data_IF_180931190171
#
_entry.id   IF_180931190171
#
_cell.length_a   1.000
_cell.length_b   1.000
_cell.length_c   1.000
_cell.angle_alpha   90.00
_cell.angle_beta   90.00
_cell.angle_gamma   90.00
#
_symmetry.space_group_name_H-M   'P 1'
#
loop_
_entity.id
_entity.type
_entity.pdbx_description
1 polymer ?
#
# COMPACT_ATOMS: atom_id res chain seq x y z
N UNK A 1 1.64 7.63 1.17
CA UNK A 1 0.95 6.28 0.39
C UNK A 1 1.53 5.48 -0.15
N UNK A 2 1.55 4.30 -0.20
CA UNK A 2 2.21 3.00 -0.71
C UNK A 2 1.97 2.68 -1.93
N UNK A 3 2.83 2.20 -3.20
CA UNK A 3 2.15 1.72 -4.56
C UNK A 3 3.41 1.04 -4.54
N UNK A 4 2.82 -0.52 -4.85
CA UNK A 4 3.63 -1.73 -4.97
C UNK A 4 3.38 -1.90 -6.66
N UNK A 5 4.15 -1.38 -7.35
CA UNK A 5 3.71 -1.72 -8.76
C UNK A 5 4.65 -2.79 -9.27
N UNK A 6 3.46 -3.98 -9.11
CA UNK A 6 3.77 -4.94 -9.73
C UNK A 6 3.50 -4.76 -11.61
N UNK A 7 4.20 -4.67 -11.62
CA UNK A 7 4.02 -4.45 -13.74
C UNK A 7 4.98 -6.12 -13.92
N UNK A 8 4.00 -6.80 -15.25
CA UNK A 8 4.82 -7.97 -15.74
C UNK A 8 6.15 -7.68 -16.53
N UNK A 9 6.68 -6.38 -16.91
CA UNK A 9 7.81 -6.02 -17.22
C UNK A 9 8.53 -5.04 -16.06
N UNK A 10 9.73 -4.99 -16.19
CA UNK A 10 10.50 -4.45 -15.36
C UNK A 10 10.70 -3.20 -15.54
N UNK A 11 10.23 -2.24 -14.77
CA UNK A 11 10.45 -0.52 -14.75
C UNK A 11 11.54 -0.06 -15.64
N UNK A 12 11.78 0.61 -16.62
CA UNK A 12 13.21 0.56 -17.25
C UNK A 12 13.98 1.90 -16.69
N UNK A 13 15.01 1.85 -16.68
CA UNK A 13 16.06 2.86 -15.96
C UNK A 13 15.19 4.80 -16.48
N UNK A 14 14.98 4.62 -17.46
CA UNK A 14 14.55 6.09 -17.84
C UNK A 14 12.49 6.10 -16.68
N UNK A 15 11.80 5.28 -16.38
CA UNK A 15 10.59 5.39 -15.58
C UNK A 15 11.59 5.15 -13.96
N UNK A 16 12.52 4.71 -13.35
CA UNK A 16 13.33 5.01 -11.99
C UNK A 16 13.35 6.09 -12.13
N UNK A 17 14.23 6.55 -13.21
CA UNK A 17 15.03 8.21 -12.90
C UNK A 17 13.73 9.38 -12.85
N UNK A 18 12.76 9.31 -13.68
CA UNK A 18 11.48 9.81 -13.31
C UNK A 18 10.61 9.56 -12.17
N UNK A 19 10.05 8.76 -11.41
CA UNK A 19 9.85 8.12 -10.34
C UNK A 19 11.18 9.19 -8.91
N UNK A 20 12.06 8.89 -9.13
CA UNK A 20 13.07 9.55 -8.26
C UNK A 20 13.30 10.88 -8.57
N UNK A 21 13.13 11.20 -9.95
CA UNK A 21 12.75 12.92 -9.95
C UNK A 21 11.58 13.33 -9.44
N UNK A 22 10.33 12.93 -9.01
CA UNK A 22 9.36 13.22 -8.65
C UNK A 22 9.35 13.32 -7.08
N UNK A 23 10.01 12.31 -6.81
CA UNK A 23 10.34 12.35 -5.19
C UNK A 23 11.10 13.42 -4.58
N UNK A 24 12.28 13.54 -5.61
CA UNK A 24 13.04 14.79 -4.86
C UNK A 24 12.52 16.15 -5.13
N UNK A 25 11.35 16.07 -6.21
CA UNK A 25 10.59 17.29 -6.01
C UNK A 25 9.78 17.71 -4.89
N UNK A 26 8.95 16.51 -4.79
CA UNK A 26 8.34 16.37 -3.69
C UNK A 26 9.28 16.17 -2.06
N UNK A 27 10.23 16.46 -1.90
CA UNK A 27 10.47 15.99 -1.07
C UNK A 27 10.60 15.01 -0.02
N UNK A 28 10.20 14.16 -0.82
CA UNK A 28 10.09 12.96 0.05
C UNK A 28 10.66 11.97 0.10
N UNK A 29 11.19 11.66 1.39
CA UNK A 29 12.23 10.60 1.46
C UNK A 29 12.19 9.36 0.86
N UNK A 30 12.92 8.41 -0.10
CA UNK A 30 12.96 7.19 -0.90
C UNK A 30 13.99 6.39 -0.68
N UNK A 31 13.70 4.89 -0.78
CA UNK A 31 15.04 3.75 -1.35
C UNK A 31 14.00 3.20 -1.83
N UNK A 32 14.97 2.89 -3.33
CA UNK A 32 14.92 1.62 -4.21
C UNK A 32 15.69 0.79 -4.28
N UNK A 33 15.05 -0.66 -4.10
CA UNK A 33 15.63 -1.46 -4.35
C UNK A 33 15.07 -2.51 -5.55
N UNK A 34 16.41 -3.18 -5.92
CA UNK A 34 16.09 -4.37 -6.96
C UNK A 34 16.43 -5.81 -6.56
N UNK A 35 15.55 -6.22 -6.42
CA UNK A 35 15.30 -7.56 -5.93
C UNK A 35 14.91 -9.10 -6.42
N UNK A 36 15.73 -9.96 -6.63
CA UNK A 36 16.12 -11.02 -7.18
C UNK A 36 17.02 -10.61 -8.46
N UNK A 37 17.25 -11.94 -9.76
CA UNK A 37 17.53 -11.30 -10.77
C UNK A 37 17.04 -10.52 -12.15
N UNK A 38 17.29 -8.94 -11.67
CA UNK A 38 17.32 -7.68 -11.96
C UNK A 38 15.70 -7.70 -12.57
N UNK A 39 14.50 -8.26 -12.13
CA UNK A 39 13.00 -8.36 -12.53
C UNK A 39 12.21 -7.46 -11.52
N UNK A 40 12.66 -7.33 -10.25
CA UNK A 40 11.42 -6.88 -9.55
C UNK A 40 12.31 -5.50 -8.81
N UNK A 41 11.44 -4.11 -8.94
CA UNK A 41 11.95 -3.26 -8.35
C UNK A 41 10.84 -2.14 -7.00
N UNK A 42 11.54 -2.68 -5.58
CA UNK A 42 10.85 -2.41 -4.91
C UNK A 42 11.14 -0.62 -4.09
N UNK A 43 10.21 0.78 -4.69
CA UNK A 43 10.56 1.45 -4.11
C UNK A 43 9.97 1.82 -3.07
N UNK A 44 10.26 2.58 -2.11
CA UNK A 44 9.97 2.63 -0.77
C UNK A 44 9.99 3.89 -0.39
N UNK A 45 8.76 4.40 0.22
CA UNK A 45 8.72 6.27 0.00
C UNK A 45 7.97 6.51 1.23
N UNK A 46 8.66 7.20 2.34
CA UNK A 46 8.03 7.73 3.92
C UNK A 46 7.69 8.87 3.58
N UNK A 47 6.64 9.19 4.64
CA UNK A 47 6.33 11.09 4.36
C UNK A 47 7.07 11.79 5.19
N UNK A 48 8.23 11.18 5.89
CA UNK A 48 9.73 11.90 6.51
C UNK A 48 10.39 10.70 6.80
N UNK A 49 11.55 11.07 7.15
CA UNK A 49 12.61 9.89 7.32
C UNK A 49 12.49 9.42 8.04
N UNK A 50 11.86 9.39 9.23
CA UNK A 50 11.76 8.72 10.72
C UNK A 50 10.45 7.50 10.00
N UNK A 51 9.42 7.66 9.06
CA UNK A 51 8.15 6.67 8.59
C UNK A 51 9.43 5.68 7.38
N UNK A 52 10.05 6.32 6.35
CA UNK A 52 11.16 5.62 5.68
C UNK A 52 11.92 4.55 6.44
N UNK A 53 12.48 5.18 7.93
CA UNK A 53 13.34 4.14 8.55
C UNK A 53 12.27 2.80 9.23
N UNK A 54 11.18 3.74 9.50
CA UNK A 54 10.44 2.39 10.26
C UNK A 54 9.83 1.64 8.96
N UNK A 55 9.69 1.64 7.94
CA UNK A 55 9.13 0.25 6.94
C UNK A 55 10.78 -0.04 6.98
N UNK A 56 11.68 0.79 6.25
CA UNK A 56 13.06 -0.39 6.41
C UNK A 56 13.46 -1.32 7.42
N UNK A 57 13.25 -1.03 8.58
CA UNK A 57 13.66 -1.88 10.09
C UNK A 57 12.53 -2.51 9.97
N UNK A 58 11.01 -2.89 9.32
CA UNK A 58 10.09 -3.30 9.16
C UNK A 58 10.62 -5.34 8.18
N UNK A 59 11.14 -4.31 7.35
CA UNK A 59 11.51 -5.33 6.55
C UNK A 59 12.93 -6.24 6.57
N UNK A 60 13.76 -5.59 7.63
CA UNK A 60 14.94 -6.44 8.19
C UNK A 60 14.46 -7.47 9.30
N UNK A 61 13.30 -7.65 9.54
CA UNK A 61 12.68 -8.33 10.46
C UNK A 61 12.71 -9.76 10.06
N UNK A 62 13.65 -10.48 10.95
CA UNK A 62 13.58 -12.15 10.57
C UNK A 62 12.55 -12.86 10.71
N UNK A 63 11.64 -12.59 11.37
CA UNK A 63 10.47 -13.29 11.78
C UNK A 63 9.15 -13.10 11.28
N UNK A 64 8.59 -14.00 10.30
CA UNK A 64 7.57 -13.25 9.81
C UNK A 64 6.48 -12.90 9.68
N UNK A 65 5.66 -12.91 11.32
CA UNK A 65 4.63 -12.21 11.32
C UNK A 65 5.29 -10.80 12.35
N UNK A 66 6.45 -10.94 12.97
CA UNK A 66 6.87 -9.58 13.32
C UNK A 66 6.71 -8.49 12.30
N UNK A 67 7.51 -9.16 11.11
CA UNK A 67 7.49 -8.52 10.01
C UNK A 67 6.67 -8.00 9.33
N UNK A 68 5.52 -8.64 9.24
CA UNK A 68 3.75 -8.59 8.39
C UNK A 68 3.58 -6.93 9.72
N UNK A 69 3.35 -7.50 11.29
CA UNK A 69 3.31 -6.61 11.43
C UNK A 69 3.93 -5.10 11.57
N UNK A 70 4.97 -5.18 11.87
CA UNK A 70 5.96 -3.80 11.64
C UNK A 70 5.73 -2.92 9.91
N UNK A 71 5.33 -3.98 8.90
CA UNK A 71 5.34 -3.32 7.91
C UNK A 71 3.74 -2.93 7.62
N UNK A 72 2.58 -3.73 8.03
CA UNK A 72 1.65 -3.18 8.32
C UNK A 72 1.31 -2.22 8.85
N UNK A 73 1.79 -1.72 9.95
CA UNK A 73 2.15 -0.69 10.84
C UNK A 73 2.64 0.36 10.47
N UNK A 74 3.65 0.31 9.92
CA UNK A 74 4.20 1.36 9.26
C UNK A 74 3.57 2.16 7.43
N UNK A 75 2.94 1.30 6.80
CA UNK A 75 2.07 1.34 5.97
C UNK A 75 0.92 1.93 6.01
N UNK A 76 0.31 2.45 7.54
CA UNK A 76 -0.80 2.65 7.97
C UNK A 76 -1.78 1.93 7.92
N UNK A 77 -1.70 0.43 8.12
CA UNK A 77 -3.40 -0.13 7.57
C UNK A 77 -3.71 -0.57 9.13
N UNK A 78 -5.42 -0.76 9.52
CA UNK A 78 -5.54 -0.98 10.66
C UNK A 78 -5.00 -1.97 11.30
N UNK A 79 -4.73 -2.07 12.66
CA UNK A 79 -4.58 -2.66 13.36
C UNK A 79 -5.10 -4.06 13.61
N UNK A 80 -6.55 -3.99 13.64
CA UNK A 80 -7.40 -5.52 13.37
C UNK A 80 -7.22 -6.01 12.04
N UNK A 81 -7.03 -5.32 10.86
CA UNK A 81 -6.37 -5.93 9.74
C UNK A 81 -5.15 -6.48 9.52
N UNK A 82 -4.24 -5.71 10.33
CA UNK A 82 -3.01 -6.31 10.35
C UNK A 82 -3.07 -7.81 11.27
N UNK A 83 -3.77 -7.66 12.80
CA UNK A 83 -3.63 -8.71 13.27
C UNK A 83 -4.62 -10.23 12.49
N UNK A 84 -5.87 -10.04 11.96
CA UNK A 84 -6.32 -11.11 11.09
C UNK A 84 -5.81 -11.26 9.89
N UNK A 85 -5.05 -10.65 8.88
CA UNK A 85 -3.83 -11.40 8.29
C UNK A 85 -2.72 -12.45 8.79
N UNK A 86 -2.62 -11.84 10.49
CA UNK A 86 -1.30 -12.66 11.18
C UNK A 86 -2.36 -14.15 11.37
N UNK A 87 -3.43 -14.07 11.94
CA UNK A 87 -4.19 -15.26 12.18
C UNK A 87 -5.06 -15.71 11.19
N UNK A 88 -4.94 -15.59 10.34
CA UNK A 88 -5.46 -15.71 8.71
C UNK A 88 -7.35 -15.77 9.33
N UNK A 89 -7.54 -15.01 9.54
CA UNK A 89 -9.02 -14.33 10.53
C UNK A 89 -9.19 -13.52 9.14
N UNK A 90 -9.13 -13.45 7.82
CA UNK A 90 -8.91 -12.32 6.89
C UNK A 90 -10.68 -12.64 5.77
N UNK A 91 -11.40 -11.78 5.69
CA UNK A 91 -12.56 -11.99 4.71
C UNK A 91 -12.18 -11.55 2.96
N UNK A 92 -12.42 -12.67 2.28
CA UNK A 92 -12.10 -12.00 0.37
C UNK A 92 -13.02 -11.62 0.15
N UNK A 93 -12.72 -10.75 -0.96
CA UNK A 93 -13.60 -9.68 -1.59
C UNK A 93 -14.98 -9.91 -2.08
N UNK A 94 -14.92 -11.10 -2.45
CA UNK A 94 -15.85 -12.54 -3.18
C UNK A 94 -16.99 -12.41 -2.03
N UNK A 95 -16.52 -12.70 -1.05
CA UNK A 95 -17.48 -12.88 0.09
C UNK A 95 -17.86 -11.61 0.85
N UNK A 96 -17.53 -10.10 0.74
CA UNK A 96 -17.99 -8.99 0.99
C UNK A 96 -19.45 -8.45 0.48
N UNK A 97 -20.38 -7.92 1.40
CA UNK A 97 -21.58 -7.22 0.75
C UNK A 97 -21.61 -6.79 -0.78
N UNK A 98 -22.43 -6.95 -1.86
CA UNK A 98 -22.52 -6.50 -3.55
C UNK A 98 -22.24 -5.11 -3.21
N UNK A 99 -22.73 -4.20 -2.55
CA UNK A 99 -22.55 -3.09 -2.38
C UNK A 99 -20.80 -2.74 -2.14
N UNK A 100 -20.30 -3.06 -1.54
CA UNK A 100 -18.44 -3.02 -1.32
C UNK A 100 -18.09 -3.76 -2.39
N UNK A 101 -18.25 -4.48 -3.08
CA UNK A 101 -17.21 -5.59 -3.89
C UNK A 101 -17.72 -4.41 -5.25
N UNK A 102 -18.83 -3.74 -5.36
CA UNK A 102 -19.22 -3.11 -7.17
C UNK A 102 -18.33 -1.49 -6.52
N UNK A 103 -18.10 -0.85 -5.11
CA UNK A 103 -18.00 0.40 -4.87
C UNK A 103 -16.43 0.95 -5.75
N UNK A 104 -16.40 2.23 -5.96
CA UNK A 104 -15.08 2.39 -6.18
C UNK A 104 -13.87 2.80 -5.61
N UNK A 105 -14.45 2.59 -4.49
CA UNK A 105 -13.60 2.48 -3.01
C UNK A 105 -12.66 1.38 -2.82
N UNK A 106 -13.10 0.45 -3.38
CA UNK A 106 -12.49 -0.65 -3.22
C UNK A 106 -11.08 -1.25 -3.82
N UNK A 107 -11.20 -0.40 -5.51
CA UNK A 107 -10.09 -0.46 -6.19
C UNK A 107 -8.65 0.55 -5.21
N UNK A 108 -9.21 0.63 -4.24
CA UNK A 108 -7.92 1.43 -3.42
C UNK A 108 -7.53 0.68 -1.87
N UNK A 109 -7.87 -0.39 -2.14
CA UNK A 109 -7.76 -1.92 -0.80
C UNK A 109 -6.43 -2.11 -0.97
N UNK A 110 -5.50 -1.83 -0.33
CA UNK A 110 -4.24 -2.31 -0.78
C UNK A 110 -3.75 -3.41 0.71
N UNK A 111 -4.85 -3.68 1.36
CA UNK A 111 -4.40 -4.73 2.46
C UNK A 111 -5.88 -5.80 2.72
N UNK A 112 -5.88 -6.85 3.21
CA UNK A 112 -6.90 -7.66 3.55
C UNK A 112 -7.36 -7.18 4.60
N UNK A 113 -8.96 -7.18 4.52
CA UNK A 113 -9.93 -7.03 5.79
C UNK A 113 -10.16 -8.26 6.43
N UNK A 114 -10.08 -8.12 7.85
CA UNK A 114 -10.88 -8.69 9.06
C UNK A 114 -12.22 -9.51 9.08
N UNK A 115 -12.29 -10.49 8.75
CA UNK A 115 -13.51 -11.55 9.07
C UNK A 115 -14.65 -10.14 10.15
N UNK A 116 -14.25 -9.78 11.12
CA UNK A 116 -14.71 -9.04 12.35
C UNK A 116 -14.96 -7.58 12.46
N UNK A 117 -13.76 -6.52 11.25
CA UNK A 117 -14.03 -5.45 12.01
C UNK A 117 -13.82 -4.83 10.13
N UNK A 118 -13.83 -5.64 9.04
CA UNK A 118 -14.24 -5.34 7.65
C UNK A 118 -14.64 -3.90 7.74
N UNK A 119 -15.73 -3.48 7.99
CA UNK A 119 -16.70 -2.27 8.21
C UNK A 119 -16.00 -1.24 8.66
N UNK A 120 -15.19 -1.34 9.66
CA UNK A 120 -14.23 -0.08 9.92
C UNK A 120 -13.08 -0.01 9.34
N UNK A 121 -12.81 -0.84 9.13
CA UNK A 121 -11.77 -0.84 8.22
C UNK A 121 -11.90 -0.36 6.71
N UNK A 122 -12.99 -0.32 5.83
CA UNK A 122 -13.50 0.03 4.75
C UNK A 122 -13.12 1.31 5.23
N UNK A 123 -13.76 1.96 6.10
CA UNK A 123 -13.92 3.36 6.12
C UNK A 123 -12.54 3.55 6.10
N UNK A 124 -11.38 3.10 6.12
CA UNK A 124 -10.26 4.15 5.99
C UNK A 124 -9.54 3.62 4.54
N UNK A 125 -10.53 3.00 3.65
CA UNK A 125 -10.06 2.79 2.51
C UNK A 125 -10.70 4.13 1.99
N UNK A 126 -12.48 4.17 2.61
CA UNK A 126 -13.49 5.40 1.89
C UNK A 126 -12.41 6.21 2.50
N UNK A 127 -11.88 7.13 2.95
CA UNK A 127 -10.88 7.87 3.36
C UNK A 127 -9.67 8.05 2.71
N UNK A 128 -9.19 7.24 1.99
CA UNK A 128 -8.01 7.40 1.43
C UNK A 128 -8.78 7.79 -0.24
N UNK A 129 -9.82 7.23 -0.47
CA UNK A 129 -10.20 7.00 -1.74
C UNK A 129 -10.63 8.73 -2.10
N UNK A 130 -11.51 9.68 -0.91
CA UNK A 130 -11.52 10.59 -1.02
C UNK A 130 -10.36 11.80 -0.49
N UNK A 131 -9.75 11.60 0.18
CA UNK A 131 -8.33 12.49 0.55
C UNK A 131 -7.86 12.29 -1.16
N UNK A 132 -7.68 11.24 -1.88
CA UNK A 132 -7.34 11.29 -3.89
C UNK A 132 -8.43 12.02 -4.96
N UNK A 133 -9.76 11.74 -4.33
CA UNK A 133 -10.93 12.92 -5.17
C UNK A 133 -10.70 13.72 -4.55
N UNK A 134 -10.11 14.26 -3.68
CA UNK A 134 -10.20 15.64 -2.98
C UNK A 134 -8.94 16.10 -4.02
N UNK A 135 -7.65 15.77 -4.05
CA UNK A 135 -6.24 16.10 -3.70
C UNK A 135 -6.18 16.27 -5.63
N UNK A 136 -6.41 14.94 -6.34
CA UNK A 136 -6.12 14.61 -7.77
C UNK A 136 -7.39 13.68 -8.07
N UNK A 137 -8.39 14.58 -8.81
CA UNK A 137 -9.98 13.93 -9.27
C UNK A 137 -9.73 13.45 -10.51
N UNK A 138 -8.66 13.79 -11.37
CA UNK A 138 -7.99 13.28 -12.34
C UNK A 138 -7.58 11.42 -12.41
N UNK A 139 -6.72 11.47 -11.09
CA UNK A 139 -6.42 10.51 -10.52
C UNK A 139 -7.29 9.35 -9.95
N UNK A 140 -7.98 9.94 -9.50
CA UNK A 140 -9.24 8.78 -9.25
C UNK A 140 -10.09 8.55 -9.79
N UNK A 141 -10.41 9.39 -10.93
CA UNK A 141 -10.88 9.17 -12.23
C UNK A 141 -10.35 7.76 -13.00
N UNK A 142 -8.75 8.01 -13.07
CA UNK A 142 -8.09 7.01 -13.71
C UNK A 142 -7.71 5.24 -12.91
N UNK A 143 -8.28 5.31 -11.80
CA UNK A 143 -8.05 4.66 -10.96
C UNK A 143 -9.67 3.84 -10.81
N UNK A 144 -10.71 4.55 -11.03
CA UNK A 144 -11.67 4.20 -10.93
C UNK A 144 -12.92 3.66 -11.91
N UNK A 145 -12.05 3.93 -12.99
CA UNK A 145 -12.88 3.22 -14.48
C UNK A 145 -12.59 2.34 -14.51
#
# INVERSE_FOLDING_TARGET
MWFEIEKKKPLSKKEIEKIKHILRKLNLPYQIKTTGNKKALTCSVGKDRKHLQALLKADAKKNPKEKTRARGLALGYPKTAIAAFINKEVIEVKNLPKQIRESKEIKFLNFRLSKKHWQKEFKVVQKRADTIKKLSPKLYKEITK
#
